data_IF_983174986488
#
_entry.id   IF_983174986488
#
_cell.length_a   1.000
_cell.length_b   1.000
_cell.length_c   1.000
_cell.angle_alpha   90.00
_cell.angle_beta   90.00
_cell.angle_gamma   90.00
#
_symmetry.space_group_name_H-M   'P 1'
#
loop_
_entity.id
_entity.type
_entity.pdbx_description
1 polymer ?
#
# COMPACT_ATOMS: atom_id res chain seq x y z
N UNK A 1 -5.41 -36.80 -15.61
CA UNK A 1 -3.89 -36.05 -15.00
C UNK A 1 -4.03 -35.05 -14.44
N UNK A 2 -3.89 -34.77 -13.40
CA UNK A 2 -4.03 -33.32 -12.69
C UNK A 2 -2.75 -32.57 -12.63
N UNK A 3 -2.76 -32.06 -13.77
CA UNK A 3 -0.91 -30.95 -13.49
C UNK A 3 -1.77 -29.78 -12.55
N UNK A 4 -1.14 -30.09 -11.55
CA UNK A 4 -0.80 -29.06 -10.54
C UNK A 4 -0.38 -27.92 -11.14
N UNK A 5 -0.84 -27.05 -12.46
CA UNK A 5 -0.26 -26.07 -12.34
C UNK A 5 0.73 -24.81 -11.55
N UNK A 6 1.28 -25.74 -10.36
CA UNK A 6 1.87 -24.15 -9.51
C UNK A 6 2.46 -23.44 -10.48
N UNK A 7 1.66 -22.96 -11.58
CA UNK A 7 2.29 -21.65 -11.80
C UNK A 7 2.68 -20.62 -10.92
N UNK A 8 3.92 -20.93 -10.00
CA UNK A 8 4.23 -19.57 -9.47
C UNK A 8 4.09 -18.60 -10.02
N UNK A 9 2.96 -17.80 -9.61
CA UNK A 9 2.64 -16.04 -10.26
C UNK A 9 3.76 -15.45 -10.01
N UNK A 10 4.59 -15.28 -11.25
CA UNK A 10 6.03 -14.39 -11.72
C UNK A 10 5.44 -12.69 -10.93
N UNK A 11 4.48 -12.77 -10.79
CA UNK A 11 3.80 -11.38 -10.16
C UNK A 11 3.75 -11.04 -9.05
N UNK A 12 4.14 -10.12 -8.46
CA UNK A 12 4.19 -9.68 -7.03
C UNK A 12 2.91 -8.94 -6.23
N UNK A 13 2.12 -9.19 -7.04
CA UNK A 13 0.62 -8.85 -6.39
C UNK A 13 -0.03 -9.45 -5.72
N UNK A 14 -0.09 -8.11 -4.59
CA UNK A 14 -0.15 -8.91 -3.15
C UNK A 14 0.62 -9.27 -2.21
N UNK A 15 1.57 -8.84 -2.52
CA UNK A 15 3.01 -9.09 -1.69
C UNK A 15 3.71 -8.02 -0.91
N UNK A 16 4.69 -7.61 0.08
CA UNK A 16 4.83 -6.29 0.14
C UNK A 16 6.18 -6.44 -0.44
N UNK A 17 6.86 -4.99 -0.80
CA UNK A 17 8.44 -4.76 -1.39
C UNK A 17 8.52 -4.00 0.07
N UNK A 18 9.80 -4.26 0.33
CA UNK A 18 10.60 -3.76 1.42
C UNK A 18 11.89 -3.08 1.06
N UNK A 19 11.73 -1.76 0.76
CA UNK A 19 12.95 -0.85 0.57
C UNK A 19 14.34 -1.52 1.02
N UNK A 20 15.47 -1.98 0.17
CA UNK A 20 16.53 -2.25 1.08
C UNK A 20 17.59 -0.64 1.65
N UNK A 21 17.96 -1.21 2.70
CA UNK A 21 19.02 0.49 3.52
C UNK A 21 19.89 1.22 2.11
N UNK A 22 20.22 0.48 1.31
CA UNK A 22 20.92 0.94 0.06
C UNK A 22 20.31 1.63 -0.87
N UNK A 23 19.20 1.66 -0.94
CA UNK A 23 18.18 2.27 -1.80
C UNK A 23 18.71 3.26 -2.40
N UNK A 24 18.97 3.70 -3.45
CA UNK A 24 19.34 5.02 -3.79
C UNK A 24 18.09 6.17 -3.87
N UNK A 25 16.54 6.20 -4.11
CA UNK A 25 15.92 6.74 -4.52
C UNK A 25 15.32 7.16 -2.78
N UNK A 26 15.73 8.45 -2.16
CA UNK A 26 15.58 8.65 -0.68
C UNK A 26 13.83 8.78 -0.79
N UNK A 27 13.11 8.80 -1.71
CA UNK A 27 11.93 8.95 -1.60
C UNK A 27 11.27 7.63 -0.79
N UNK A 28 11.78 6.40 -1.07
CA UNK A 28 11.45 5.13 -0.78
C UNK A 28 12.33 5.00 0.82
N UNK A 29 13.17 5.57 0.95
CA UNK A 29 14.17 5.14 2.35
C UNK A 29 13.00 4.65 3.25
N UNK A 30 13.27 3.21 3.72
CA UNK A 30 12.45 2.54 4.99
C UNK A 30 11.11 2.47 4.50
N UNK A 31 10.70 2.43 3.14
CA UNK A 31 9.54 2.32 2.60
C UNK A 31 8.80 0.38 2.64
N UNK A 32 7.55 0.33 3.11
CA UNK A 32 6.71 -1.11 2.87
C UNK A 32 5.89 -0.67 1.85
N UNK A 33 5.96 -1.05 0.19
CA UNK A 33 4.87 -0.65 0.06
C UNK A 33 3.88 -2.10 -0.43
N UNK A 34 2.96 -2.20 -0.60
CA UNK A 34 1.58 -2.95 -1.20
C UNK A 34 1.65 -3.28 -2.46
N UNK A 35 1.62 -4.60 -3.40
CA UNK A 35 1.85 -4.39 -4.58
C UNK A 35 0.30 -4.68 -5.13
N UNK A 36 -0.09 -3.59 -5.45
CA UNK A 36 -1.54 -3.43 -6.14
C UNK A 36 -2.03 -4.29 -7.65
N UNK A 37 -1.20 -4.57 -8.42
CA UNK A 37 -0.86 -5.07 -10.07
C UNK A 37 0.74 -5.23 -10.21
N UNK A 38 0.69 -6.30 -10.93
CA UNK A 38 2.16 -6.27 -11.28
C UNK A 38 2.07 -7.27 -12.79
N UNK A 39 2.22 -6.83 -13.80
CA UNK A 39 1.95 -7.37 -15.35
C UNK A 39 3.09 -7.27 -15.75
N UNK A 40 3.08 -7.55 -17.36
CA UNK A 40 4.02 -7.38 -18.16
C UNK A 40 4.27 -6.11 -18.56
N UNK A 41 2.75 -5.30 -18.58
CA UNK A 41 2.72 -4.35 -18.84
C UNK A 41 3.54 -2.91 -17.85
N UNK A 42 3.69 -3.35 -16.71
CA UNK A 42 4.47 -2.43 -15.43
C UNK A 42 3.78 -3.02 -13.93
N UNK A 43 3.82 -1.88 -13.12
CA UNK A 43 3.60 -2.69 -12.08
C UNK A 43 2.80 -1.40 -11.06
N UNK A 44 2.41 -1.44 -10.24
CA UNK A 44 1.54 -0.20 -9.15
C UNK A 44 1.37 -0.81 -7.67
N UNK A 45 1.68 0.10 -6.82
CA UNK A 45 1.92 -0.28 -5.65
C UNK A 45 1.66 1.19 -4.42
N UNK A 46 1.37 0.72 -3.44
CA UNK A 46 0.90 1.82 -2.38
C UNK A 46 1.66 1.74 -1.26
N UNK A 47 2.69 2.52 -0.93
CA UNK A 47 3.47 2.97 -0.11
C UNK A 47 2.52 2.86 1.61
N UNK A 48 2.73 1.80 2.57
CA UNK A 48 1.85 1.72 3.79
C UNK A 48 2.88 2.40 4.87
N UNK A 49 3.89 2.98 4.75
CA UNK A 49 4.15 3.48 6.48
C UNK A 49 4.78 4.93 6.15
N UNK A 50 4.09 5.98 5.35
CA UNK A 50 3.87 7.19 5.33
C UNK A 50 2.81 7.87 5.22
N UNK A 51 2.82 8.73 6.22
CA UNK A 51 1.41 9.33 6.98
C UNK A 51 1.78 10.84 6.46
N UNK A 52 1.02 11.41 5.61
CA UNK A 52 0.87 13.00 5.36
C UNK A 52 0.67 13.55 6.61
N UNK A 53 1.71 14.66 6.65
CA UNK A 53 1.22 15.38 7.68
C UNK A 53 0.49 17.00 6.72
N UNK A 54 -0.44 17.77 7.84
CA UNK A 54 -0.97 18.80 7.38
C UNK A 54 -2.47 18.45 6.27
N UNK A 55 -2.17 16.96 6.10
CA UNK A 55 -4.01 17.33 5.50
C UNK A 55 -4.46 16.00 6.46
N UNK A 56 -6.25 16.58 6.86
CA UNK A 56 -6.53 15.61 7.75
C UNK A 56 -7.81 14.67 6.70
N UNK A 57 -8.71 14.14 7.42
CA UNK A 57 -9.78 13.54 6.56
C UNK A 57 -10.57 14.23 6.42
N UNK A 58 -11.27 14.88 7.31
CA UNK A 58 -12.15 16.36 7.29
C UNK A 58 -11.76 17.39 6.25
N UNK A 59 -10.81 17.71 6.10
CA UNK A 59 -9.78 18.23 5.08
C UNK A 59 -10.16 18.02 3.45
N UNK A 60 -9.99 16.62 3.36
CA UNK A 60 -9.83 15.96 2.02
C UNK A 60 -10.95 15.92 1.72
N UNK A 61 -12.48 15.65 2.41
CA UNK A 61 -13.69 15.51 2.31
C UNK A 61 -14.51 17.10 1.79
N UNK A 62 -13.67 18.35 2.63
CA UNK A 62 -14.05 19.37 2.20
C UNK A 62 -13.53 19.83 0.39
N UNK A 63 -12.05 19.20 0.42
CA UNK A 63 -12.04 19.52 -1.18
C UNK A 63 -12.70 18.61 -2.08
N UNK A 64 -12.82 17.25 -1.44
CA UNK A 64 -13.84 16.97 -2.61
C UNK A 64 -14.90 17.26 -2.51
N UNK A 65 -15.88 18.20 -1.91
CA UNK A 65 -17.06 18.38 -1.44
C UNK A 65 -18.11 17.54 -1.02
N UNK A 66 -17.47 16.68 -0.50
CA UNK A 66 -18.09 15.83 0.78
C UNK A 66 -18.54 16.63 1.39
N UNK A 67 -20.39 16.48 1.74
CA UNK A 67 -20.88 17.37 3.02
C UNK A 67 -20.39 16.31 4.87
N UNK A 68 -19.35 17.09 5.59
CA UNK A 68 -19.56 16.45 6.54
C UNK A 68 -20.43 16.60 7.48
N UNK A 69 -21.40 17.17 7.52
CA UNK A 69 -22.60 17.19 8.43
C UNK A 69 -23.76 15.88 7.74
N UNK A 70 -23.78 15.63 6.81
CA UNK A 70 -24.55 14.09 6.94
C UNK A 70 -23.87 13.41 7.38
N UNK A 71 -22.94 13.35 8.24
CA UNK A 71 -22.12 12.36 9.22
C UNK A 71 -22.56 11.85 10.64
N UNK A 72 -23.43 10.93 10.49
CA UNK A 72 -23.94 10.76 12.10
C UNK A 72 -22.99 10.37 13.21
N UNK A 73 -22.88 11.00 14.02
CA UNK A 73 -22.09 11.26 15.93
C UNK A 73 -20.72 12.52 14.91
N UNK A 74 -20.57 13.27 13.97
CA UNK A 74 -19.96 13.88 14.11
C UNK A 74 -18.61 14.49 14.02
N UNK A 75 -17.91 13.90 15.57
CA UNK A 75 -16.85 14.10 15.95
C UNK A 75 -15.78 12.62 15.60
N UNK A 76 -15.27 12.74 14.26
CA UNK A 76 -14.07 12.32 14.48
C UNK A 76 -14.13 10.61 14.20
N UNK A 77 -14.26 10.67 13.14
CA UNK A 77 -14.14 9.12 12.37
C UNK A 77 -11.77 10.22 11.84
N UNK A 78 -11.37 9.55 12.68
CA UNK A 78 -9.69 9.75 12.40
C UNK A 78 -9.05 8.84 11.18
N UNK A 79 -9.35 9.14 9.76
CA UNK A 79 -7.84 8.37 8.84
C UNK A 79 -7.42 9.18 8.99
N UNK A 80 -6.35 8.34 8.90
CA UNK A 80 -4.85 8.69 8.60
C UNK A 80 -4.81 9.07 6.95
N UNK A 81 -4.07 9.57 6.46
CA UNK A 81 -3.81 10.33 4.88
C UNK A 81 -2.73 9.74 4.71
N UNK A 82 -2.03 8.55 3.81
CA UNK A 82 -1.00 8.30 3.68
C UNK A 82 -0.59 8.37 2.38
N UNK A 83 0.94 8.86 1.83
CA UNK A 83 1.31 9.11 0.97
C UNK A 83 1.79 8.08 0.57
N UNK A 84 1.13 7.57 -0.72
CA UNK A 84 0.96 6.30 -1.47
C UNK A 84 2.19 6.14 -2.23
N UNK A 85 2.59 7.29 -2.66
CA UNK A 85 3.63 7.25 -3.90
C UNK A 85 3.83 8.45 -4.56
N UNK A 86 4.57 8.83 -5.90
CA UNK A 86 5.37 10.11 -6.23
C UNK A 86 4.12 10.44 -7.60
N UNK A 87 3.16 8.55 -7.84
CA UNK A 87 2.75 9.30 -9.30
C UNK A 87 1.22 9.37 -9.12
N UNK A 88 0.70 10.51 -9.98
CA UNK A 88 -0.61 11.11 -9.56
C UNK A 88 -0.96 11.67 -8.41
N UNK A 89 -0.17 12.16 -7.40
CA UNK A 89 0.06 12.68 -6.41
C UNK A 89 -1.35 13.58 -5.55
N UNK A 90 -2.06 13.87 -6.30
CA UNK A 90 -3.45 14.57 -5.99
C UNK A 90 -4.64 12.78 -6.58
N UNK A 91 -3.96 11.67 -6.38
CA UNK A 91 -5.47 10.73 -6.78
C UNK A 91 -5.40 9.83 -5.61
N UNK A 92 -6.95 10.04 -5.29
CA UNK A 92 -7.06 8.94 -3.99
C UNK A 92 -7.25 7.61 -4.09
N UNK A 93 -6.63 6.27 -3.38
CA UNK A 93 -6.71 5.11 -3.36
C UNK A 93 -6.89 4.84 -1.83
N UNK A 94 -8.20 3.09 -1.66
CA UNK A 94 -8.35 3.21 -0.55
C UNK A 94 -8.43 2.14 -0.84
N UNK A 95 -7.31 1.20 -0.11
CA UNK A 95 -7.09 -0.12 0.22
C UNK A 95 -8.02 -0.68 1.02
N UNK A 96 -8.70 -1.96 0.90
CA UNK A 96 -9.55 -2.38 2.10
C UNK A 96 -9.66 -3.69 2.64
N UNK A 97 -10.37 -4.41 3.58
CA UNK A 97 -10.83 -5.54 3.61
C UNK A 97 -11.72 -5.92 2.40
N UNK A 98 -12.32 -6.95 1.74
CA UNK A 98 -12.90 -7.55 0.40
C UNK A 98 -14.09 -7.52 0.58
N UNK A 99 -14.69 -7.26 2.09
CA UNK A 99 -16.10 -7.53 2.56
C UNK A 99 -17.16 -6.03 1.50
N UNK A 100 -16.56 -5.10 1.69
CA UNK A 100 -16.65 -3.95 0.88
C UNK A 100 -16.40 -4.32 -0.26
N UNK A 101 -17.68 -4.33 -1.09
CA UNK A 101 -17.64 -4.14 -2.74
C UNK A 101 -18.26 -3.22 -3.35
N UNK A 102 -17.75 -2.54 -4.68
CA UNK A 102 -18.70 -1.91 -5.42
C UNK A 102 -18.16 -2.11 -6.72
N UNK A 103 -18.75 -1.43 -8.48
CA UNK A 103 -18.42 -1.69 -9.33
C UNK A 103 -17.07 -1.56 -9.70
N UNK A 104 -16.21 -0.66 -9.14
CA UNK A 104 -15.09 -0.18 -9.37
C UNK A 104 -13.76 -1.02 -8.21
N UNK A 105 -14.44 -1.81 -8.00
CA UNK A 105 -13.40 -2.38 -6.70
C UNK A 105 -12.58 -3.49 -7.49
N UNK A 106 -11.82 -3.49 -7.55
CA UNK A 106 -10.37 -4.02 -7.95
C UNK A 106 -9.85 -5.31 -6.30
N UNK A 107 -10.16 -6.45 -6.86
CA UNK A 107 -9.79 -7.29 -5.75
C UNK A 107 -8.08 -7.80 -6.29
N UNK A 108 -7.28 -7.58 -5.17
CA UNK A 108 -6.14 -7.48 -5.35
C UNK A 108 -5.45 -8.99 -5.07
N UNK A 109 -6.15 -9.27 -3.61
CA UNK A 109 -5.69 -10.78 -3.25
C UNK A 109 -6.64 -11.40 -2.19
N UNK A 110 -6.45 -12.43 -1.81
CA UNK A 110 -7.54 -12.97 -0.97
C UNK A 110 -7.61 -11.73 0.74
N UNK A 111 -8.93 -11.35 0.67
CA UNK A 111 -9.58 -10.60 1.30
C UNK A 111 -8.72 -8.69 1.42
N UNK A 112 -8.29 -8.88 0.24
CA UNK A 112 -7.64 -7.41 -0.02
C UNK A 112 -8.17 -7.14 -1.31
N UNK A 113 -8.48 -5.53 -1.47
CA UNK A 113 -9.25 -5.08 -2.62
C UNK A 113 -8.83 -3.88 -2.59
N UNK A 114 -8.98 -2.63 -3.16
CA UNK A 114 -8.68 -1.71 -4.09
C UNK A 114 -9.60 -0.91 -4.49
N UNK A 115 -10.08 0.03 -4.18
CA UNK A 115 -10.87 1.22 -4.74
C UNK A 115 -10.99 2.79 -4.77
N UNK A 116 -10.56 3.38 -5.92
CA UNK A 116 -10.31 4.76 -5.90
C UNK A 116 -11.23 5.53 -6.59
N UNK A 117 -12.86 5.44 -5.88
CA UNK A 117 -14.05 6.60 -6.45
C UNK A 117 -13.97 6.70 -4.53
N UNK A 118 -14.85 8.29 -5.12
CA UNK A 118 -15.06 9.27 -3.73
C UNK A 118 -16.30 8.05 -3.12
N UNK A 119 -16.82 7.39 -3.76
CA UNK A 119 -18.08 6.87 -3.17
C UNK A 119 -17.27 6.02 -1.90
N UNK A 120 -16.37 5.54 -1.87
CA UNK A 120 -15.97 4.52 -0.91
C UNK A 120 -15.46 5.80 0.20
N UNK A 121 -15.33 7.05 -0.11
CA UNK A 121 -14.63 7.59 0.96
C UNK A 121 -15.93 8.22 2.10
N UNK A 122 -17.28 8.30 0.66
CA UNK A 122 -18.76 9.12 1.59
C UNK A 122 -18.96 7.90 2.18
N UNK A 123 -18.45 6.28 1.80
CA UNK A 123 -19.14 4.91 2.91
C UNK A 123 -18.38 5.16 4.10
N UNK A 124 -17.35 5.49 4.04
CA UNK A 124 -16.17 5.67 5.19
C UNK A 124 -16.59 6.67 6.16
N UNK A 125 -16.68 8.11 5.67
CA UNK A 125 -17.38 8.95 6.37
C UNK A 125 -18.78 8.77 7.18
N UNK A 126 -19.81 8.05 6.66
CA UNK A 126 -20.87 7.64 7.29
C UNK A 126 -20.67 6.47 7.58
N UNK A 127 -19.45 5.72 8.31
CA UNK A 127 -19.65 4.43 9.05
C UNK A 127 -19.92 3.09 8.06
N UNK A 128 -20.42 3.48 7.25
CA UNK A 128 -20.57 2.25 6.08
C UNK A 128 -19.45 1.50 5.28
N UNK A 129 -18.21 1.77 5.56
CA UNK A 129 -17.21 1.65 4.78
C UNK A 129 -16.50 0.03 5.50
N UNK A 130 -15.29 -0.10 4.68
CA UNK A 130 -14.61 -1.40 4.89
C UNK A 130 -15.00 -1.45 6.27
N UNK A 131 -14.39 -3.06 7.34
CA UNK A 131 -14.03 -3.15 8.29
C UNK A 131 -12.51 -2.65 8.62
N UNK A 132 -11.45 -2.80 7.44
CA UNK A 132 -10.28 -2.07 7.94
C UNK A 132 -9.86 -1.30 6.12
N UNK A 133 -9.81 -0.52 6.32
CA UNK A 133 -9.17 0.57 5.42
C UNK A 133 -7.69 1.50 5.38
N UNK A 134 -6.83 1.81 4.54
CA UNK A 134 -5.67 2.55 4.64
C UNK A 134 -6.12 3.79 3.34
N UNK A 135 -6.19 4.89 3.54
CA UNK A 135 -6.20 6.09 2.35
C UNK A 135 -4.67 6.33 2.17
N UNK A 136 -4.36 6.20 0.92
CA UNK A 136 -3.97 6.98 0.51
C UNK A 136 -3.65 8.33 -1.06
N UNK A 137 -3.00 8.72 -0.94
CA UNK A 137 -2.74 10.01 -2.26
C UNK A 137 -1.78 9.42 -2.90
N UNK A 138 -1.53 9.63 -4.01
CA UNK A 138 -0.35 8.95 -5.11
C UNK A 138 -0.33 7.47 -4.98
N UNK A 139 0.21 6.80 -5.62
CA UNK A 139 1.08 5.72 -6.21
C UNK A 139 2.65 5.66 -6.27
N UNK A 140 2.93 4.55 -6.16
CA UNK A 140 4.76 4.22 -6.79
C UNK A 140 4.18 3.43 -8.08
N UNK A 141 4.56 3.56 -9.23
CA UNK A 141 4.44 3.17 -10.23
C UNK A 141 5.65 2.66 -10.98
N UNK A 142 5.52 1.44 -11.87
CA UNK A 142 6.92 0.86 -12.37
C UNK A 142 6.80 0.74 -13.81
N UNK A 143 7.38 1.26 -14.98
CA UNK A 143 7.47 0.61 -16.18
C UNK A 143 7.88 -0.60 -16.82
N UNK A 144 7.45 -1.17 -17.97
CA UNK A 144 7.12 -2.65 -17.83
C UNK A 144 8.82 -3.05 -17.56
N UNK A 145 9.00 -4.54 -16.95
CA UNK A 145 10.16 -4.82 -16.51
C UNK A 145 11.27 -4.09 -15.17
N UNK A 146 11.09 -2.84 -15.20
CA UNK A 146 11.27 -1.44 -14.21
C UNK A 146 11.69 -2.68 -13.12
N UNK A 147 10.48 -2.93 -11.89
CA UNK A 147 10.35 -3.98 -10.75
C UNK A 147 11.31 -4.80 -10.74
N UNK A 148 11.30 -5.76 -11.72
CA UNK A 148 12.29 -7.09 -11.82
C UNK A 148 13.37 -6.68 -11.40
N UNK A 149 14.01 -5.83 -12.59
CA UNK A 149 15.41 -5.16 -12.76
C UNK A 149 16.01 -4.78 -11.06
N UNK A 150 15.02 -3.93 -10.64
CA UNK A 150 15.41 -3.25 -8.92
C UNK A 150 15.19 -4.21 -8.55
N UNK A 151 14.61 -5.46 -8.34
CA UNK A 151 14.81 -6.63 -7.32
C UNK A 151 15.81 -7.52 -7.71
N UNK A 152 16.34 -7.69 -9.08
CA UNK A 152 17.77 -8.26 -9.42
C UNK A 152 18.48 -7.22 -8.78
N UNK A 153 18.73 -6.35 -8.82
CA UNK A 153 19.39 -5.38 -8.28
C UNK A 153 19.90 -5.30 -7.13
N UNK A 154 18.90 -5.86 -6.06
CA UNK A 154 18.88 -5.70 -4.33
C UNK A 154 18.16 -4.52 -4.25
N UNK A 155 16.98 -3.79 -4.80
CA UNK A 155 16.68 -2.59 -4.06
C UNK A 155 15.31 -2.73 -3.68
N UNK A 156 14.98 -4.05 -3.31
CA UNK A 156 14.14 -4.35 -2.88
C UNK A 156 13.58 -5.93 -2.11
N UNK A 157 13.34 -6.10 -1.13
CA UNK A 157 12.81 -7.88 -0.66
C UNK A 157 11.51 -7.94 -0.84
N UNK A 158 11.29 -9.25 -1.39
CA UNK A 158 9.72 -9.27 -0.82
C UNK A 158 9.33 -10.42 0.15
N UNK A 159 7.90 -10.05 0.69
CA UNK A 159 7.72 -10.75 1.92
C UNK A 159 6.36 -11.02 1.33
N UNK A 160 5.81 -11.63 1.81
CA UNK A 160 4.42 -12.27 2.24
C UNK A 160 3.47 -11.32 3.30
N UNK A 161 2.53 -10.64 2.96
CA UNK A 161 1.17 -9.08 3.55
C UNK A 161 0.83 -9.70 4.53
N UNK A 162 -0.10 -9.47 5.44
CA UNK A 162 -0.87 -9.73 6.30
C UNK A 162 -1.97 -8.61 7.13
N UNK A 163 -2.69 -8.53 7.20
CA UNK A 163 -3.63 -7.60 7.84
C UNK A 163 -3.20 -6.21 8.77
N UNK A 164 -2.73 -7.14 9.28
CA UNK A 164 -1.75 -6.37 10.74
C UNK A 164 -0.51 -5.23 9.62
N UNK A 165 0.55 -5.67 8.85
CA UNK A 165 1.15 -4.89 8.46
C UNK A 165 0.63 -4.25 7.19
N UNK A 166 -0.51 -4.64 7.11
CA UNK A 166 -1.43 -3.81 5.94
C UNK A 166 -1.89 -2.42 6.35
N UNK A 167 -2.79 -2.84 7.72
CA UNK A 167 -3.84 -2.01 7.99
C UNK A 167 -3.38 -1.37 9.86
N UNK A 168 -2.20 -1.82 10.10
CA UNK A 168 -2.03 -1.75 11.32
C UNK A 168 -1.86 -0.11 12.13
N UNK A 169 -1.39 0.20 13.11
CA UNK A 169 -1.46 1.55 13.11
C UNK A 169 -0.20 1.92 13.28
N UNK A 170 0.94 1.45 13.49
CA UNK A 170 1.97 1.37 13.71
C UNK A 170 3.19 1.91 12.42
N UNK A 171 2.75 3.04 12.13
CA UNK A 171 3.53 3.43 10.82
C UNK A 171 4.90 3.17 10.99
N UNK A 172 5.64 3.21 12.10
CA UNK A 172 7.54 3.12 12.28
C UNK A 172 8.20 1.66 12.37
N UNK A 173 6.95 1.16 12.88
CA UNK A 173 7.82 0.08 12.98
C UNK A 173 7.69 -1.21 11.83
N UNK A 174 6.81 -1.01 10.76
CA UNK A 174 6.47 -1.49 9.65
C UNK A 174 7.32 -1.83 8.95
N UNK A 175 8.29 -1.12 8.51
CA UNK A 175 9.70 -1.60 8.03
C UNK A 175 10.54 -2.77 8.72
N UNK A 176 10.97 -2.76 9.75
CA UNK A 176 11.67 -3.71 10.42
C UNK A 176 10.63 -4.96 10.94
N UNK A 177 9.70 -5.05 11.15
CA UNK A 177 8.32 -6.22 11.55
C UNK A 177 8.57 -6.56 10.19
N UNK A 178 8.20 -6.18 8.80
CA UNK A 178 8.33 -6.45 7.53
C UNK A 178 9.61 -7.38 6.86
N UNK A 179 10.70 -7.10 7.64
CA UNK A 179 11.77 -7.84 7.29
C UNK A 179 12.18 -8.60 8.19
N UNK A 180 11.50 -9.03 9.69
CA UNK A 180 11.83 -9.66 10.68
C UNK A 180 10.56 -11.10 10.16
N UNK A 181 9.88 -10.39 9.07
CA UNK A 181 8.81 -11.59 9.02
C UNK A 181 9.41 -12.69 7.39
N UNK A 182 10.30 -12.31 7.32
CA UNK A 182 11.44 -13.26 6.54
C UNK A 182 12.07 -13.77 6.99
N UNK A 183 12.49 -13.52 7.91
CA UNK A 183 13.35 -14.12 8.99
C UNK A 183 15.34 -13.31 8.52
N UNK A 184 14.80 -12.21 8.33
CA UNK A 184 15.94 -11.35 8.13
C UNK A 184 16.18 -10.19 9.49
N UNK A 185 17.27 -10.47 10.40
CA UNK A 185 17.49 -9.31 11.17
C UNK A 185 17.79 -8.12 10.27
N UNK A 186 17.01 -6.86 10.59
CA UNK A 186 17.07 -5.76 9.64
C UNK A 186 18.56 -4.71 10.53
N UNK A 187 18.89 -5.31 11.87
CA UNK A 187 20.43 -4.81 11.86
C UNK A 187 21.68 -5.40 10.70
N UNK A 188 21.70 -7.03 10.37
CA UNK A 188 22.50 -7.66 9.65
C UNK A 188 22.22 -6.85 7.75
N UNK A 189 21.37 -6.10 7.96
CA UNK A 189 21.20 -5.39 6.45
C UNK A 189 22.08 -3.83 6.76
N UNK A 190 23.12 -4.00 5.91
CA UNK A 190 24.12 -3.02 6.19
C UNK A 190 23.73 -2.04 4.67
N UNK A 191 24.09 -0.71 4.78
CA UNK A 191 23.82 0.46 3.83
C UNK A 191 24.84 0.26 3.13
N UNK A 192 26.27 -0.41 3.14
CA UNK A 192 27.19 -0.59 1.83
C UNK A 192 26.77 -1.91 1.43
N UNK A 193 25.72 -1.83 0.33
CA UNK A 193 25.50 -2.41 -0.28
C UNK A 193 26.53 -3.24 -1.62
N UNK A 194 27.60 -4.23 -1.86
CA UNK A 194 28.51 -4.22 -2.58
C UNK A 194 29.82 -4.44 -1.82
N UNK A 195 30.43 -4.68 -0.81
CA UNK A 195 31.11 -4.92 -0.33
C UNK A 195 31.63 -6.14 0.30
N UNK A 196 32.05 -7.08 -1.14
CA UNK A 196 32.17 -8.18 -0.67
C UNK A 196 33.62 -8.43 0.07
#
# INVERSE_FOLDING_TARGET
>A
MMFNNEYSNPYFSGQLLIAMPGMQDERFYKTVIYMCAHTEEGAMGLVLNQVMDGLSFPDLLEQLGIDEESVPGGDGISVPIHFGGPVEAGRGFVLHSDEYQQDATLEVDDGVALTATVDILKAIARGYGPRQSLLALGYAGWGPGQLDDEIRANGWLQAPADSDLIFGPDQESKWERSIAKIGIDPRMLSGDAGHA
#
